data_IF_846860875817
#
_entry.id   IF_846860875817
#
_cell.length_a   1.000
_cell.length_b   1.000
_cell.length_c   1.000
_cell.angle_alpha   90.00
_cell.angle_beta   90.00
_cell.angle_gamma   90.00
#
_symmetry.space_group_name_H-M   'P 1'
#
loop_
_entity.id
_entity.type
_entity.pdbx_description
1 polymer ?
#
# COMPACT_ATOMS: atom_id res chain seq x y z
N UNK A 1 -38.02 3.08 3.23
CA UNK A 1 -37.22 3.37 3.06
C UNK A 1 -35.76 2.86 3.18
N UNK A 2 -35.05 3.26 2.41
CA UNK A 2 -33.43 2.58 2.29
C UNK A 2 -33.08 2.43 3.14
N UNK A 3 -32.18 0.93 3.42
CA UNK A 3 -31.67 0.84 5.02
C UNK A 3 -30.94 1.42 5.25
N UNK A 4 -30.55 2.37 6.19
CA UNK A 4 -29.38 3.25 6.27
C UNK A 4 -28.39 2.61 7.19
N UNK A 5 -27.16 1.39 6.16
CA UNK A 5 -26.05 1.25 6.88
C UNK A 5 -25.86 2.23 7.49
N UNK A 6 -25.22 1.71 8.75
CA UNK A 6 -24.37 2.55 9.54
C UNK A 6 -23.18 1.87 9.66
N UNK A 7 -22.10 2.97 8.98
CA UNK A 7 -20.58 2.37 9.45
C UNK A 7 -19.92 2.50 11.00
N UNK A 8 -19.67 1.53 11.62
CA UNK A 8 -18.96 1.57 12.94
C UNK A 8 -18.19 1.90 12.88
N UNK A 9 -17.26 1.69 11.38
CA UNK A 9 -15.57 2.56 11.47
C UNK A 9 -15.77 3.60 10.61
N UNK A 10 -14.44 4.24 10.98
CA UNK A 10 -14.53 5.61 10.24
C UNK A 10 -12.54 5.95 10.47
N UNK A 11 -12.11 6.00 9.02
CA UNK A 11 -11.21 6.78 8.85
C UNK A 11 -10.49 7.59 9.49
N UNK A 12 -11.47 8.54 10.19
CA UNK A 12 -11.06 9.53 11.49
C UNK A 12 -10.95 9.28 12.44
N UNK A 13 -11.03 8.02 12.93
CA UNK A 13 -10.69 7.24 14.23
C UNK A 13 -9.27 7.33 14.27
N UNK A 14 -8.96 7.42 16.02
CA UNK A 14 -7.53 6.81 15.89
C UNK A 14 -6.93 6.08 15.47
N UNK A 15 -5.54 5.94 15.31
CA UNK A 15 -4.44 5.23 14.50
C UNK A 15 -4.93 3.38 15.56
N UNK A 16 -5.32 2.61 14.72
CA UNK A 16 -5.74 1.05 15.85
C UNK A 16 -6.71 0.62 15.88
N UNK A 17 -7.76 1.82 16.13
CA UNK A 17 -9.04 1.32 16.00
C UNK A 17 -9.42 0.73 14.83
N UNK A 18 -9.44 0.51 13.94
CA UNK A 18 -9.83 -0.28 12.65
C UNK A 18 -9.17 -2.12 12.57
N UNK A 19 -7.72 -1.75 12.81
CA UNK A 19 -7.04 -2.92 12.59
C UNK A 19 -7.35 -3.31 14.36
N UNK A 20 -7.25 -3.26 15.39
CA UNK A 20 -8.18 -3.96 16.69
C UNK A 20 -9.33 -4.77 16.47
N UNK A 21 -10.89 -3.74 15.76
CA UNK A 21 -11.77 -3.95 15.33
C UNK A 21 -11.12 -5.04 14.34
N UNK A 22 -10.93 -5.62 12.95
CA UNK A 22 -10.46 -6.33 12.42
C UNK A 22 -9.69 -7.82 12.76
N UNK A 23 -9.28 -7.68 14.17
CA UNK A 23 -8.49 -8.46 14.98
C UNK A 23 -9.42 -9.29 15.62
N UNK A 24 -10.17 -8.23 16.43
CA UNK A 24 -11.20 -8.72 17.33
C UNK A 24 -12.45 -9.12 16.56
N UNK A 25 -12.68 -9.06 15.59
CA UNK A 25 -13.57 -10.10 14.33
C UNK A 25 -12.73 -11.67 13.66
N UNK A 26 -11.91 -11.69 14.54
CA UNK A 26 -11.06 -12.54 13.44
C UNK A 26 -11.06 -12.34 11.70
N UNK A 27 -10.92 -11.52 11.43
CA UNK A 27 -10.73 -11.20 9.78
C UNK A 27 -9.55 -12.11 9.11
N UNK A 28 -9.55 -12.05 7.95
CA UNK A 28 -8.69 -13.10 7.39
C UNK A 28 -7.41 -12.14 6.82
N UNK A 29 -6.43 -13.18 7.41
CA UNK A 29 -5.31 -12.68 7.20
C UNK A 29 -4.51 -11.93 8.24
N UNK A 30 -5.43 -11.48 9.43
CA UNK A 30 -4.97 -11.25 10.86
C UNK A 30 -3.31 -12.09 11.33
N UNK A 31 -2.42 -11.34 11.51
CA UNK A 31 -1.14 -12.40 12.10
C UNK A 31 0.11 -12.98 10.65
N UNK A 32 -0.45 -12.79 10.16
CA UNK A 32 0.23 -13.07 8.67
C UNK A 32 0.76 -11.46 8.18
N UNK A 33 2.38 -11.96 7.66
CA UNK A 33 3.12 -10.75 7.39
C UNK A 33 2.09 -10.07 5.74
N UNK A 34 2.40 -8.88 5.56
CA UNK A 34 1.94 -8.12 3.87
C UNK A 34 3.02 -7.70 3.68
N UNK A 35 3.29 -8.12 2.43
CA UNK A 35 4.29 -7.15 1.93
C UNK A 35 4.24 -5.61 1.88
N UNK A 36 4.76 -4.62 1.94
CA UNK A 36 4.46 -2.92 2.05
C UNK A 36 5.68 -2.11 1.35
N UNK A 37 5.33 -1.16 0.28
CA UNK A 37 6.43 -0.35 0.30
C UNK A 37 6.05 0.50 0.31
N UNK A 38 6.89 1.07 0.90
CA UNK A 38 6.66 2.66 1.40
C UNK A 38 7.71 3.79 0.40
N UNK A 39 7.07 4.69 -0.49
CA UNK A 39 7.55 5.75 -1.54
C UNK A 39 7.76 6.66 -1.19
N UNK A 40 8.59 7.85 -1.81
CA UNK A 40 8.30 9.40 -1.93
C UNK A 40 9.23 10.07 -3.02
N UNK A 41 9.03 11.28 -2.97
CA UNK A 41 9.90 11.99 -3.53
C UNK A 41 11.33 11.47 -3.65
N UNK A 42 12.28 12.32 -4.17
CA UNK A 42 13.73 11.84 -4.35
C UNK A 42 14.05 12.21 -3.06
N UNK A 43 15.34 11.44 -2.80
CA UNK A 43 16.10 11.60 -1.01
C UNK A 43 15.07 11.69 -0.07
N UNK A 44 13.94 11.41 0.09
CA UNK A 44 13.22 11.24 0.84
C UNK A 44 13.80 10.27 1.59
N UNK A 45 13.87 9.51 3.01
CA UNK A 45 14.37 8.89 3.89
C UNK A 45 13.17 8.41 4.73
N UNK A 46 12.93 7.35 5.00
CA UNK A 46 12.32 6.17 6.10
C UNK A 46 12.96 5.30 6.80
N UNK A 47 12.46 5.97 8.01
CA UNK A 47 12.78 5.52 9.30
C UNK A 47 11.74 4.37 9.57
N UNK A 48 11.73 2.91 10.02
CA UNK A 48 11.03 2.04 11.03
C UNK A 48 11.55 1.89 12.26
N UNK A 49 10.22 1.60 13.23
CA UNK A 49 10.73 1.77 14.25
C UNK A 49 10.90 0.45 14.69
N UNK A 50 11.53 -0.64 15.87
CA UNK A 50 11.91 -1.43 16.65
C UNK A 50 12.55 -1.46 17.71
N UNK A 51 12.13 -2.42 19.04
CA UNK A 51 12.27 -2.19 20.28
C UNK A 51 12.54 -0.99 20.78
N UNK A 52 11.32 -0.29 20.79
CA UNK A 52 11.07 1.03 20.94
C UNK A 52 11.70 2.20 21.00
N UNK A 53 12.81 2.11 19.20
CA UNK A 53 13.02 2.75 18.96
C UNK A 53 13.15 3.24 17.25
N UNK A 54 13.35 4.52 16.56
CA UNK A 54 13.34 4.43 15.11
C UNK A 54 15.07 3.69 14.90
N UNK A 55 14.78 2.98 13.83
CA UNK A 55 16.30 2.43 12.63
C UNK A 55 17.01 3.72 12.21
N UNK A 56 18.18 3.75 11.94
CA UNK A 56 18.76 4.30 10.71
C UNK A 56 17.95 4.04 9.90
N UNK A 57 17.74 5.31 9.14
CA UNK A 57 16.96 5.91 7.34
C UNK A 57 17.29 5.18 6.75
N UNK A 58 16.21 4.56 5.75
CA UNK A 58 16.79 3.88 4.28
C UNK A 58 16.19 5.05 3.10
N UNK A 59 16.69 5.10 2.41
CA UNK A 59 16.70 5.80 1.07
C UNK A 59 15.11 5.56 0.77
N UNK A 60 14.35 6.14 0.53
CA UNK A 60 13.14 5.28 0.02
C UNK A 60 13.19 4.93 -1.60
N UNK A 61 12.60 3.88 -2.30
CA UNK A 61 11.45 3.33 -1.84
C UNK A 61 11.73 2.03 -0.60
N UNK A 62 10.97 1.88 0.60
CA UNK A 62 11.52 0.69 1.41
C UNK A 62 10.53 -0.33 1.46
N UNK A 63 10.98 -1.58 0.91
CA UNK A 63 10.05 -2.81 1.43
C UNK A 63 9.81 -3.46 2.22
N UNK A 64 9.16 -3.97 3.27
CA UNK A 64 9.21 -4.87 4.54
C UNK A 64 7.89 -5.42 4.50
N UNK A 65 7.92 -6.54 5.21
CA UNK A 65 6.88 -7.03 5.63
C UNK A 65 6.11 -6.73 6.63
N UNK A 66 4.85 -5.94 6.71
CA UNK A 66 3.97 -5.79 8.26
C UNK A 66 3.24 -6.73 8.42
N UNK A 67 3.07 -7.03 9.84
CA UNK A 67 2.03 -7.92 10.26
C UNK A 67 0.45 -7.33 9.97
N UNK A 68 -0.54 -7.86 9.22
CA UNK A 68 -2.02 -7.29 9.33
C UNK A 68 -2.72 -7.38 10.77
N UNK A 69 -3.14 -6.18 11.08
CA UNK A 69 -3.71 -6.30 12.57
C UNK A 69 -2.83 -5.19 12.78
N UNK A 70 -1.46 -4.30 12.40
CA UNK A 70 -0.40 -3.83 12.80
C UNK A 70 -0.90 -2.38 12.49
N UNK A 71 0.14 -1.40 13.35
CA UNK A 71 -0.15 -0.04 13.54
C UNK A 71 1.54 0.34 13.43
N UNK A 72 1.94 0.87 12.49
CA UNK A 72 3.51 1.11 12.37
C UNK A 72 3.88 2.99 12.25
N UNK A 73 4.29 3.26 13.41
CA UNK A 73 5.31 4.33 12.98
C UNK A 73 6.18 4.22 11.86
N UNK A 74 6.30 5.35 11.25
CA UNK A 74 7.55 5.61 10.67
C UNK A 74 7.87 7.07 11.44
N UNK A 75 9.34 7.60 10.69
CA UNK A 75 9.85 8.69 10.88
C UNK A 75 10.02 8.83 9.15
N UNK A 76 9.72 10.08 8.85
CA UNK A 76 10.36 10.48 7.42
C UNK A 76 11.00 11.88 7.60
N UNK A 77 12.64 11.42 6.76
CA UNK A 77 13.07 13.00 7.25
C UNK A 77 14.04 12.95 5.22
N UNK A 78 14.82 13.81 5.47
CA UNK A 78 15.14 14.49 3.78
C UNK A 78 14.21 14.82 2.98
N UNK A 79 13.02 15.89 3.43
CA UNK A 79 11.50 15.94 2.30
C UNK A 79 12.44 17.06 1.27
N UNK A 80 11.52 16.76 0.37
CA UNK A 80 12.51 17.63 -0.63
C UNK A 80 11.42 19.31 0.09
N UNK A 81 12.59 20.12 -0.60
CA UNK A 81 13.04 22.30 0.00
C UNK A 81 12.17 22.20 1.47
N UNK A 82 12.22 21.28 2.48
CA UNK A 82 12.00 21.36 3.89
C UNK A 82 13.13 20.98 4.59
N UNK A 83 14.12 21.25 4.77
CA UNK A 83 15.83 20.98 5.46
C UNK A 83 15.28 20.60 6.97
N UNK A 84 16.11 19.35 7.40
CA UNK A 84 15.79 19.37 8.86
C UNK A 84 14.43 19.29 9.36
N UNK A 85 13.45 19.16 8.51
CA UNK A 85 11.93 18.41 8.79
C UNK A 85 11.47 17.31 8.78
N UNK A 86 10.70 16.62 9.87
CA UNK A 86 10.56 15.40 10.18
C UNK A 86 8.97 15.44 10.43
N UNK A 87 8.49 13.83 9.67
CA UNK A 87 7.21 13.52 9.60
C UNK A 87 7.26 12.73 10.42
N UNK A 88 5.82 12.09 11.00
CA UNK A 88 5.95 11.00 11.95
C UNK A 88 4.67 10.02 11.97
N UNK A 89 4.30 9.15 10.09
CA UNK A 89 3.19 8.80 9.89
C UNK A 89 2.71 7.98 10.45
N UNK A 90 1.77 7.03 10.92
CA UNK A 90 1.22 5.88 10.74
C UNK A 90 0.41 5.43 9.42
N UNK A 91 1.06 3.64 9.62
CA UNK A 91 0.03 2.99 8.75
C UNK A 91 -0.04 1.65 9.00
N UNK A 92 -1.54 1.52 8.98
CA UNK A 92 -2.54 0.31 9.85
C UNK A 92 -2.54 -0.72 8.82
N UNK A 93 -2.17 -1.42 8.81
CA UNK A 93 -2.55 -2.64 7.81
C UNK A 93 -3.82 -3.69 8.16
N UNK A 94 -4.94 -3.34 7.54
CA UNK A 94 -6.36 -4.10 7.96
C UNK A 94 -6.75 -5.02 7.14
N UNK A 95 -6.05 -5.15 6.25
CA UNK A 95 -5.89 -6.66 5.40
C UNK A 95 -4.95 -6.91 4.45
N UNK A 96 -4.79 -7.65 3.98
CA UNK A 96 -4.37 -8.28 2.85
C UNK A 96 -4.47 -8.71 1.40
N UNK A 97 -3.89 -8.22 0.59
CA UNK A 97 -4.02 -8.47 -1.12
C UNK A 97 -4.22 -9.82 -1.89
N UNK A 98 -3.68 -11.01 -0.94
CA UNK A 98 -3.59 -12.61 -1.60
C UNK A 98 -2.75 -12.51 -2.99
N UNK A 99 -1.80 -12.33 -2.55
CA UNK A 99 -0.59 -12.59 -3.77
C UNK A 99 -0.55 -13.95 -4.00
N UNK A 100 -0.21 -14.37 -5.34
CA UNK A 100 0.63 -15.81 -5.40
C UNK A 100 1.79 -15.96 -4.48
N UNK A 101 1.38 -17.51 -4.13
CA UNK A 101 2.18 -18.00 -2.63
C UNK A 101 3.98 -17.80 -3.39
N UNK A 102 4.75 -17.08 -2.43
CA UNK A 102 6.24 -17.39 -2.79
C UNK A 102 6.21 -16.12 -3.82
N UNK A 103 5.40 -15.05 -3.94
CA UNK A 103 5.72 -13.52 -5.05
C UNK A 103 5.19 -12.70 -4.26
N UNK A 104 5.08 -12.72 -2.70
CA UNK A 104 4.42 -11.95 -1.97
C UNK A 104 5.01 -10.29 -2.44
N UNK A 105 6.33 -10.21 -2.07
CA UNK A 105 7.44 -9.53 -2.88
C UNK A 105 7.18 -8.54 -3.95
N UNK A 106 6.70 -8.88 -5.27
CA UNK A 106 6.26 -8.51 -6.03
C UNK A 106 5.36 -7.66 -6.12
N UNK A 107 4.19 -8.01 -5.05
CA UNK A 107 2.66 -7.21 -5.02
C UNK A 107 3.13 -6.40 -3.51
N UNK A 108 3.63 -5.98 -3.15
CA UNK A 108 3.70 -4.84 -2.12
C UNK A 108 2.51 -4.05 -2.12
N UNK A 109 1.39 -3.86 -1.28
CA UNK A 109 0.94 -2.84 -1.16
C UNK A 109 1.63 -1.20 -1.22
N UNK A 110 1.21 -0.31 -2.20
CA UNK A 110 2.24 1.36 -2.14
C UNK A 110 1.75 1.93 -1.41
N UNK A 111 2.31 2.62 -0.52
CA UNK A 111 2.29 3.47 0.50
C UNK A 111 3.01 4.92 -0.05
N UNK A 112 2.19 5.53 -0.77
CA UNK A 112 2.74 6.56 -1.48
C UNK A 112 3.34 7.89 -1.22
N UNK A 113 4.31 8.50 -0.15
CA UNK A 113 3.84 9.62 0.46
C UNK A 113 4.27 10.97 -0.76
N UNK A 114 3.30 11.23 -0.89
CA UNK A 114 3.32 12.62 -2.23
C UNK A 114 3.92 13.52 -1.59
N UNK A 115 4.60 14.55 -2.16
CA UNK A 115 4.80 16.01 -1.83
C UNK A 115 4.10 16.67 -1.47
N UNK A 116 2.52 16.58 -2.07
CA UNK A 116 1.55 17.28 -1.64
C UNK A 116 0.93 16.99 -0.34
N UNK A 117 1.25 15.40 -0.12
CA UNK A 117 0.92 15.27 0.99
C UNK A 117 1.79 15.65 2.82
N UNK A 118 3.01 15.50 1.97
CA UNK A 118 4.38 16.03 2.69
C UNK A 118 3.74 17.18 2.86
N UNK A 119 3.67 18.01 2.23
CA UNK A 119 3.45 19.57 1.94
C UNK A 119 2.24 20.28 3.27
N UNK A 120 1.57 19.52 2.78
CA UNK A 120 -0.10 19.73 3.80
C UNK A 120 0.09 19.61 5.18
N UNK A 121 1.06 18.24 5.41
CA UNK A 121 1.30 17.48 6.72
C UNK A 121 2.20 18.93 7.30
N UNK A 122 3.59 19.02 6.74
CA UNK A 122 4.05 20.36 7.10
C UNK A 122 3.41 21.56 7.68
N UNK A 123 2.53 21.86 7.04
CA UNK A 123 1.97 23.06 7.30
C UNK A 123 0.66 23.09 8.09
N UNK A 124 0.37 21.60 8.19
CA UNK A 124 -0.19 21.14 9.96
C UNK A 124 -1.30 20.34 10.33
N UNK A 125 -1.64 20.12 8.38
CA UNK A 125 -2.91 19.27 8.03
C UNK A 125 -2.63 17.79 8.64
N UNK A 126 -3.70 17.25 8.86
CA UNK A 126 -4.04 16.18 8.87
C UNK A 126 -4.22 15.14 7.89
N UNK A 127 -3.31 14.50 6.90
CA UNK A 127 -3.64 13.90 5.46
C UNK A 127 -3.97 12.47 6.05
N UNK A 128 -5.01 12.07 5.89
CA UNK A 128 -5.49 10.60 5.74
C UNK A 128 -5.81 9.79 4.09
N UNK A 129 -5.00 9.14 3.70
CA UNK A 129 -5.37 7.72 3.00
C UNK A 129 -5.80 6.53 3.13
N UNK A 130 -7.06 6.01 2.93
CA UNK A 130 -7.29 4.78 2.79
C UNK A 130 -7.18 3.69 1.13
N UNK A 131 -6.10 3.10 1.65
CA UNK A 131 -5.57 2.32 0.37
C UNK A 131 -6.79 0.85 0.38
N UNK A 132 -7.33 0.61 -1.12
CA UNK A 132 -7.93 -0.39 -0.82
C UNK A 132 -7.34 -1.47 -2.57
N UNK A 133 -7.70 -2.38 -2.29
CA UNK A 133 -7.71 -3.06 -3.72
C UNK A 133 -9.20 -3.27 -4.47
N UNK A 134 -8.83 -2.64 -5.87
CA UNK A 134 -10.10 -1.79 -6.26
C UNK A 134 -10.68 -3.87 -6.88
N UNK A 135 -11.59 -3.76 -7.21
CA UNK A 135 -13.08 -5.16 -7.53
C UNK A 135 -12.65 -4.98 -8.97
N UNK A 136 -12.07 -5.88 -9.34
CA UNK A 136 -11.88 -6.01 -10.98
C UNK A 136 -13.21 -6.24 -11.64
N UNK A 137 -14.42 -6.61 -11.19
CA UNK A 137 -15.76 -6.66 -12.10
C UNK A 137 -16.11 -5.09 -11.81
N UNK A 138 -15.96 -4.57 -11.30
CA UNK A 138 -16.24 -2.79 -11.01
C UNK A 138 -15.42 -1.59 -11.93
N UNK A 139 -13.98 -2.37 -11.82
CA UNK A 139 -13.08 -1.40 -12.27
C UNK A 139 -12.95 -0.66 -13.78
N UNK A 140 -13.34 0.50 -13.83
CA UNK A 140 -13.20 1.15 -14.99
C UNK A 140 -11.94 0.48 -15.71
N UNK A 141 -11.66 -0.17 -17.01
CA UNK A 141 -10.53 -0.54 -17.74
C UNK A 141 -9.52 0.91 -18.16
N UNK A 142 -9.08 1.18 -17.33
CA UNK A 142 -8.16 2.84 -17.73
C UNK A 142 -6.61 2.07 -17.70
N UNK A 143 -5.97 2.58 -18.55
CA UNK A 143 -4.43 2.36 -18.82
C UNK A 143 -3.69 2.87 -17.97
N UNK A 144 -3.11 2.76 -16.77
CA UNK A 144 -2.93 3.02 -15.90
C UNK A 144 -1.20 2.81 -16.17
N UNK A 145 -0.18 3.79 -15.52
CA UNK A 145 1.09 3.35 -15.68
C UNK A 145 1.50 2.65 -14.48
N UNK A 146 2.21 1.39 -14.44
CA UNK A 146 2.63 0.60 -13.21
C UNK A 146 2.82 1.31 -11.82
N UNK A 147 3.16 2.33 -12.22
CA UNK A 147 3.91 3.36 -11.29
C UNK A 147 3.12 4.49 -10.79
N UNK A 148 1.74 4.70 -11.13
CA UNK A 148 0.90 5.31 -10.97
C UNK A 148 -0.21 5.34 -9.77
N UNK A 149 -0.60 5.43 -8.85
CA UNK A 149 -1.78 4.83 -8.13
C UNK A 149 -2.60 6.30 -8.59
N UNK A 150 -3.76 5.75 -9.00
CA UNK A 150 -5.33 6.33 -8.86
C UNK A 150 -5.62 6.96 -7.75
N UNK A 151 -5.95 8.37 -7.37
CA UNK A 151 -6.26 8.78 -6.42
C UNK A 151 -7.88 9.51 -6.46
N UNK A 152 -8.75 8.89 -5.70
CA UNK A 152 -10.16 9.02 -5.33
C UNK A 152 -10.03 10.66 -4.20
N UNK A 153 -10.50 11.99 -4.65
CA UNK A 153 -10.58 12.46 -3.40
C UNK A 153 -11.83 12.46 -2.38
N UNK A 154 -11.64 12.70 -1.15
CA UNK A 154 -13.31 12.43 -0.43
C UNK A 154 -13.33 13.63 0.25
N UNK A 155 -14.34 14.39 0.22
CA UNK A 155 -14.86 15.36 0.65
C UNK A 155 -14.56 14.75 2.11
N UNK A 156 -14.05 16.15 3.50
CA UNK A 156 -14.08 15.75 4.92
C UNK A 156 -15.29 15.48 5.78
N UNK A 157 -16.43 15.75 5.21
CA UNK A 157 -17.27 15.12 5.73
C UNK A 157 -17.92 13.77 5.81
N UNK A 158 -16.94 13.11 4.66
CA UNK A 158 -17.37 11.68 4.31
C UNK A 158 -16.54 10.69 4.79
N UNK A 159 -16.93 9.46 5.16
CA UNK A 159 -15.56 8.66 5.39
C UNK A 159 -15.31 7.84 4.84
N UNK A 160 -13.99 8.12 4.30
CA UNK A 160 -12.91 7.70 3.67
C UNK A 160 -12.72 6.05 3.47
N UNK A 161 -13.25 5.47 4.71
CA UNK A 161 -12.52 4.20 4.83
C UNK A 161 -14.35 3.17 3.71
N UNK A 162 -15.15 4.02 4.28
CA UNK A 162 -16.65 3.81 3.58
C UNK A 162 -16.19 3.75 1.72
N UNK A 163 -16.24 5.12 1.37
CA UNK A 163 -16.08 5.01 0.11
C UNK A 163 -14.88 4.18 -0.50
N UNK A 164 -13.95 3.99 0.34
CA UNK A 164 -13.06 2.79 -0.21
C UNK A 164 -13.25 1.61 -0.32
N UNK A 165 -14.29 1.13 0.93
CA UNK A 165 -15.13 -0.33 0.89
C UNK A 165 -16.34 -0.28 -0.16
N UNK A 166 -16.22 0.61 -0.70
CA UNK A 166 -17.22 0.79 -1.60
C UNK A 166 -17.34 0.74 -3.35
N UNK A 167 -15.95 1.14 -3.65
CA UNK A 167 -14.85 0.78 -4.60
C UNK A 167 -14.10 -0.32 -4.60
N UNK A 168 -13.70 -1.27 -3.29
CA UNK A 168 -12.83 -2.38 -3.93
C UNK A 168 -13.24 -2.94 -1.93
N UNK A 169 -11.93 -3.54 -1.54
CA UNK A 169 -11.54 -4.17 -0.33
C UNK A 169 -10.06 -2.69 0.41
N UNK A 170 -10.45 -2.35 1.39
CA UNK A 170 -9.50 -1.75 2.07
C UNK A 170 -8.37 -2.55 2.90
N UNK A 171 -7.29 -1.93 2.38
CA UNK A 171 -5.91 -2.99 2.80
C UNK A 171 -5.22 -1.97 3.90
N UNK A 172 -4.97 -1.15 4.00
CA UNK A 172 -4.17 -0.03 4.53
C UNK A 172 -5.04 1.27 4.95
N UNK A 173 -4.08 2.12 5.97
CA UNK A 173 -4.69 3.58 6.10
C UNK A 173 -3.78 3.88 6.39
N UNK A 174 -3.56 5.48 5.57
CA UNK A 174 -1.86 5.63 6.31
C UNK A 174 -2.79 7.33 6.81
N UNK A 175 -1.95 7.67 7.75
CA UNK A 175 -1.77 9.16 8.38
C UNK A 175 -0.92 9.90 8.71
N UNK A 176 -0.67 11.23 7.71
CA UNK A 176 0.35 11.95 7.98
C UNK A 176 -0.18 12.98 8.61
N UNK A 177 0.81 14.00 9.50
CA UNK A 177 0.25 14.56 10.52
C UNK A 177 0.33 15.07 11.90
N UNK A 178 0.76 13.12 12.48
CA UNK A 178 1.72 13.47 13.78
C UNK A 178 2.52 14.25 13.81
N UNK A 179 2.39 15.22 15.00
CA UNK A 179 3.45 15.72 15.88
C UNK A 179 3.60 14.52 17.15
N UNK A 180 5.49 14.78 17.34
CA UNK A 180 5.97 13.99 18.05
C UNK A 180 5.25 15.05 19.46
N UNK A 181 4.84 14.42 20.77
CA UNK A 181 5.02 15.32 21.66
C UNK A 181 6.08 15.91 22.44
N UNK A 182 6.01 17.02 22.80
CA UNK A 182 7.02 18.20 23.35
C UNK A 182 7.93 17.39 24.30
N UNK A 183 7.03 16.72 25.33
CA UNK A 183 7.54 16.23 26.24
C UNK A 183 7.94 14.17 26.17
N UNK A 184 8.51 14.29 25.53
CA UNK A 184 9.49 12.50 25.37
C UNK A 184 9.86 12.50 26.66
N UNK A 185 9.69 12.53 27.73
CA UNK A 185 10.16 12.42 28.78
C UNK A 185 9.97 10.97 29.62
N UNK A 186 8.62 10.21 28.75
CA UNK A 186 8.53 8.73 28.58
C UNK A 186 8.63 8.03 27.67
N UNK A 187 8.37 6.63 27.84
CA UNK A 187 8.10 5.33 27.11
C UNK A 187 7.80 6.02 25.69
N UNK A 188 8.89 5.71 24.56
CA UNK A 188 8.71 5.96 23.30
C UNK A 188 7.25 4.73 22.88
N UNK A 189 7.44 3.59 23.49
CA UNK A 189 6.70 1.98 22.99
C UNK A 189 5.40 2.98 22.81
N UNK A 190 4.55 3.78 23.44
CA UNK A 190 3.29 4.11 23.15
C UNK A 190 2.87 5.09 21.93
N UNK A 191 3.89 5.65 21.51
CA UNK A 191 4.07 6.80 20.34
C UNK A 191 4.32 5.67 19.28
N UNK A 192 4.83 4.83 19.65
CA UNK A 192 5.18 3.87 18.15
C UNK A 192 4.29 2.67 18.10
N UNK A 193 3.05 2.73 18.76
CA UNK A 193 2.22 1.94 18.96
C UNK A 193 2.65 -0.25 19.06
N UNK A 194 3.69 0.09 20.49
CA UNK A 194 4.14 -1.12 21.29
C UNK A 194 5.10 -1.85 19.67
N UNK A 195 5.80 -1.02 18.91
CA UNK A 195 6.39 -1.54 17.89
C UNK A 195 6.13 -2.99 16.83
N UNK A 196 4.87 -2.95 16.93
CA UNK A 196 4.79 -4.35 15.61
C UNK A 196 6.20 -4.92 15.06
N UNK A 197 6.16 -6.08 14.85
CA UNK A 197 7.06 -6.89 14.34
C UNK A 197 7.22 -6.39 12.69
N UNK A 198 8.00 -6.60 12.31
CA UNK A 198 8.30 -6.37 10.62
C UNK A 198 9.35 -7.26 10.28
N UNK A 199 9.80 -7.86 8.85
CA UNK A 199 10.56 -8.39 8.31
C UNK A 199 10.75 -7.27 7.05
N UNK A 200 12.44 -7.30 6.76
CA UNK A 200 12.95 -6.46 5.29
C UNK A 200 12.61 -7.92 4.32
N UNK A 201 12.31 -6.73 3.31
CA UNK A 201 11.84 -7.74 1.95
C UNK A 201 12.71 -6.75 1.10
N UNK A 202 13.38 -7.55 -0.33
CA UNK A 202 14.00 -6.84 -1.21
C UNK A 202 13.36 -6.95 -2.15
N UNK A 203 12.81 -6.01 -3.08
CA UNK A 203 11.80 -5.76 -4.62
C UNK A 203 12.79 -7.09 -5.03
N UNK A 204 11.73 -8.19 -6.12
CA UNK A 204 12.43 -8.78 -7.00
C UNK A 204 12.89 -7.49 -8.34
N UNK A 205 14.04 -7.71 -8.90
CA UNK A 205 14.14 -6.99 -10.12
C UNK A 205 12.94 -7.04 -11.13
N UNK A 206 12.91 -6.00 -11.50
CA UNK A 206 11.45 -5.59 -13.00
C UNK A 206 12.21 -6.50 -13.96
N UNK A 207 11.10 -6.38 -15.19
CA UNK A 207 11.91 -6.96 -16.23
C UNK A 207 13.21 -6.41 -16.39
N UNK A 208 13.24 -4.90 -16.61
CA UNK A 208 14.14 -4.11 -17.36
C UNK A 208 15.39 -4.31 -16.60
N UNK A 209 15.56 -4.08 -15.03
CA UNK A 209 16.71 -4.43 -14.15
C UNK A 209 17.18 -5.82 -14.75
N UNK A 210 16.48 -7.20 -14.93
CA UNK A 210 16.92 -8.23 -14.96
C UNK A 210 17.47 -8.25 -16.59
N UNK A 211 16.94 -7.47 -17.92
CA UNK A 211 17.53 -7.17 -19.27
C UNK A 211 18.74 -6.84 -18.87
N UNK A 212 18.92 -5.59 -18.05
CA UNK A 212 20.41 -4.71 -18.04
C UNK A 212 21.43 -5.82 -16.90
N UNK A 213 20.89 -7.13 -16.02
CA UNK A 213 21.74 -7.93 -15.46
C UNK A 213 22.11 -8.89 -16.14
N UNK A 214 21.51 -8.98 -17.18
CA UNK A 214 21.80 -10.26 -18.55
C UNK A 214 20.84 -11.08 -17.51
N UNK A 215 19.90 -11.10 -16.87
CA UNK A 215 18.93 -12.50 -16.45
C UNK A 215 17.83 -12.70 -17.64
N UNK A 216 17.47 -11.92 -17.91
CA UNK A 216 16.81 -12.08 -19.06
C UNK A 216 16.94 -11.57 -20.22
N UNK A 217 16.30 -12.00 -21.40
CA UNK A 217 16.43 -11.79 -22.92
C UNK A 217 15.68 -10.91 -22.97
N UNK A 218 16.49 -9.76 -23.90
CA UNK A 218 16.42 -8.58 -24.12
C UNK A 218 15.49 -8.47 -25.34
N UNK A 219 13.66 -9.20 -25.29
CA UNK A 219 13.23 -9.78 -26.38
C UNK A 219 11.88 -8.45 -26.61
N UNK A 220 12.30 -7.79 -27.97
CA UNK A 220 11.32 -6.87 -28.14
C UNK A 220 9.61 -7.67 -27.69
N UNK A 221 8.76 -7.05 -27.11
CA UNK A 221 7.08 -7.33 -26.48
C UNK A 221 6.97 -7.66 -28.65
N UNK A 222 6.21 -8.69 -28.55
CA UNK A 222 5.87 -9.18 -29.87
C UNK A 222 4.95 -7.82 -30.27
N UNK A 223 4.52 -7.18 -31.63
CA UNK A 223 3.68 -6.21 -31.69
C UNK A 223 2.45 -6.34 -31.32
N UNK A 224 1.45 -5.21 -30.35
CA UNK A 224 -0.09 -5.79 -29.76
C UNK A 224 -0.65 -6.11 -31.02
N UNK A 225 -1.24 -7.55 -31.22
CA UNK A 225 -1.51 -8.35 -31.74
C UNK A 225 -3.03 -7.63 -32.41
N UNK A 226 -3.35 -6.76 -33.59
CA UNK A 226 -4.55 -6.21 -33.49
C UNK A 226 -5.42 -7.51 -34.62
N UNK A 227 -6.05 -8.18 -33.24
CA UNK A 227 -7.09 -8.63 -33.33
C UNK A 227 -7.49 -9.64 -32.41
N UNK A 228 -8.53 -10.01 -31.37
CA UNK A 228 -8.74 -11.05 -30.58
C UNK A 228 -8.81 -12.30 -31.59
N UNK A 229 -8.21 -13.52 -31.56
CA UNK A 229 -8.48 -14.56 -32.38
C UNK A 229 -9.57 -14.98 -32.97
N UNK A 230 -9.05 -14.89 -35.09
CA UNK A 230 -10.00 -14.90 -35.22
C UNK A 230 -9.60 -16.74 -35.95
N UNK A 231 -10.08 -17.52 -35.05
CA UNK A 231 -10.40 -18.70 -35.76
C UNK A 231 -11.21 -18.85 -36.74
N UNK A 232 -10.89 -18.46 -37.90
CA UNK A 232 -11.60 -19.04 -39.33
C UNK A 232 -10.96 -20.55 -39.00
N UNK A 233 -11.47 -21.61 -38.81
CA UNK A 233 -11.32 -22.78 -38.99
C UNK A 233 -10.56 -23.13 -40.14
N UNK A 234 -9.72 -23.77 -40.54
CA UNK A 234 -8.80 -24.28 -41.96
C UNK A 234 -9.94 -25.35 -42.22
N UNK A 235 -10.86 -25.80 -43.58
CA UNK A 235 -11.32 -26.71 -43.55
C UNK A 235 -10.37 -28.12 -43.37
N UNK A 236 -9.38 -28.17 -43.19
CA UNK A 236 -8.89 -29.34 -43.90
C UNK A 236 -7.87 -29.98 -43.09
N UNK A 237 -8.08 -30.28 -41.89
CA UNK A 237 -8.18 -31.15 -40.84
C UNK A 237 -8.79 -32.34 -40.55
N UNK A 238 -7.97 -33.57 -41.18
CA UNK A 238 -8.63 -34.99 -41.04
C UNK A 238 -9.49 -35.22 -39.58
N UNK A 239 -10.88 -35.39 -39.33
CA UNK A 239 -11.37 -35.77 -38.25
C UNK A 239 -11.04 -37.05 -37.92
N UNK A 240 -10.89 -37.37 -36.84
CA UNK A 240 -10.26 -38.89 -36.00
C UNK A 240 -11.29 -39.42 -35.86
N UNK A 241 -11.60 -40.99 -36.73
CA UNK A 241 -12.86 -41.72 -36.29
C UNK A 241 -12.84 -41.94 -34.84
N UNK A 242 -14.32 -41.64 -34.45
CA UNK A 242 -14.89 -42.52 -33.19
C UNK A 242 -14.94 -43.84 -33.10
N UNK A 243 -14.09 -44.12 -31.92
CA UNK A 243 -14.63 -45.66 -31.47
C UNK A 243 -15.82 -45.69 -30.00
#
# INVERSE_FOLDING_TARGET
MPNKIHYLLDSKQAPGVVASAQVARGARGVGTFQAVSVSGPPGLQVALARDAQFLPPLDAPVISGMLVGGVYRLRVTQIPFRPGEELYPTVEIIDRIYPPLGREHRFPIPIVLTEEDLRLALDGALVSRVIYLEDSEIAEPVATSADSQTVVNVPTSDNALQVADQLGRPVAILRIGSRVPMDLNGDLTDFLYGCPPWVPLIRAPDRQALIESGQWPDVAAPPAGDAPYSETPTEDEPRIPAY
#
